data_IF_948257418766
#
_entry.id   IF_948257418766
#
_cell.length_a   1.000
_cell.length_b   1.000
_cell.length_c   1.000
_cell.angle_alpha   90.00
_cell.angle_beta   90.00
_cell.angle_gamma   90.00
#
_symmetry.space_group_name_H-M   'P 1'
#
loop_
_entity.id
_entity.type
_entity.pdbx_description
1 polymer ?
#
# COMPACT_ATOMS: atom_id res chain seq x y z
N UNK A 1 -10.42 -10.32 -2.83
CA UNK A 1 -9.35 -10.40 -3.48
C UNK A 1 -8.06 -11.09 -3.17
N UNK A 2 -7.01 -11.40 -3.68
CA UNK A 2 -5.80 -11.99 -3.72
C UNK A 2 -4.62 -11.54 -3.84
N UNK A 3 -3.81 -11.47 -3.31
CA UNK A 3 -2.14 -11.01 -3.91
C UNK A 3 -1.63 -12.09 -4.04
N UNK A 4 -0.98 -12.11 -5.58
CA UNK A 4 0.34 -13.25 -5.77
C UNK A 4 1.23 -12.92 -6.18
N UNK A 5 2.24 -14.16 -5.59
CA UNK A 5 3.30 -13.42 -6.04
C UNK A 5 3.51 -14.67 -6.97
N UNK A 6 3.90 -14.33 -8.30
CA UNK A 6 4.15 -15.35 -9.37
C UNK A 6 5.26 -16.15 -9.43
N UNK A 7 6.11 -15.23 -8.56
CA UNK A 7 7.50 -16.08 -8.58
C UNK A 7 7.79 -17.41 -7.69
N UNK A 8 7.24 -17.33 -6.83
CA UNK A 8 6.98 -18.56 -5.61
C UNK A 8 5.53 -18.94 -5.50
N UNK A 9 4.44 -18.54 -6.06
CA UNK A 9 3.02 -19.27 -6.06
C UNK A 9 2.47 -18.92 -5.13
N UNK A 10 3.28 -17.84 -3.67
CA UNK A 10 2.61 -17.32 -2.60
C UNK A 10 1.37 -16.23 -2.99
N UNK A 11 0.13 -16.59 -2.52
CA UNK A 11 -1.24 -15.63 -2.08
C UNK A 11 -1.22 -15.38 -0.72
N UNK A 12 -2.19 -13.82 -0.86
CA UNK A 12 -2.57 -13.70 0.42
C UNK A 12 -3.52 -12.78 0.15
N UNK A 13 -4.88 -13.21 1.35
CA UNK A 13 -6.10 -12.11 0.83
C UNK A 13 -5.78 -10.59 1.16
N UNK A 14 -6.14 -10.13 0.36
CA UNK A 14 -6.38 -8.41 0.89
C UNK A 14 -7.32 -8.20 0.81
N UNK A 15 -7.92 -6.89 2.02
CA UNK A 15 -9.22 -5.93 1.80
C UNK A 15 -9.53 -5.48 0.00
N UNK A 16 -10.76 -4.78 0.20
CA UNK A 16 -11.15 -4.01 -1.25
C UNK A 16 -10.29 -2.76 -0.89
N UNK A 17 -9.97 -2.19 0.41
CA UNK A 17 -9.01 -0.77 0.70
C UNK A 17 -7.58 -1.13 0.15
N UNK A 18 -7.21 -2.49 0.61
CA UNK A 18 -5.58 -2.48 0.54
C UNK A 18 -5.61 -2.84 -0.93
N UNK A 19 -6.72 -3.29 -1.86
CA UNK A 19 -6.24 -3.90 -2.87
C UNK A 19 -5.87 -2.49 -3.77
N UNK A 20 -7.52 -1.91 -3.59
CA UNK A 20 -7.44 -0.12 -4.35
C UNK A 20 -5.69 0.79 -4.13
N UNK A 21 -5.48 0.46 -2.74
CA UNK A 21 -4.21 1.21 -2.32
C UNK A 21 -3.18 0.51 -3.41
N UNK A 22 -3.00 -0.75 -2.80
CA UNK A 22 -1.52 -1.44 -3.77
C UNK A 22 -1.79 -1.35 -5.76
N UNK A 23 -2.89 -1.46 -6.19
CA UNK A 23 -3.62 -0.83 -7.16
C UNK A 23 -2.90 0.35 -8.23
N UNK A 24 -2.65 1.58 -7.40
CA UNK A 24 -2.65 2.80 -7.19
C UNK A 24 -1.10 2.63 -7.23
N UNK A 25 -0.40 2.18 -6.44
CA UNK A 25 1.11 2.30 -6.81
C UNK A 25 1.85 1.51 -7.66
N UNK A 26 0.99 0.27 -8.17
CA UNK A 26 0.96 -0.19 -9.15
C UNK A 26 1.12 0.55 -11.06
N UNK A 27 0.58 1.45 -10.49
CA UNK A 27 0.06 2.63 -11.72
C UNK A 27 1.31 3.68 -11.89
N UNK A 28 1.73 4.37 -10.66
CA UNK A 28 2.47 5.29 -10.07
C UNK A 28 3.00 5.16 -9.07
N UNK A 29 4.61 4.73 -9.15
CA UNK A 29 5.20 4.55 -8.07
C UNK A 29 5.09 5.44 -7.04
N UNK A 30 5.24 6.72 -6.66
CA UNK A 30 4.84 7.46 -5.63
C UNK A 30 3.99 8.42 -5.91
N UNK A 31 3.15 7.94 -4.81
CA UNK A 31 1.73 8.68 -4.41
C UNK A 31 1.53 9.44 -3.28
N UNK A 32 1.09 10.72 -3.26
CA UNK A 32 0.92 11.22 -2.10
C UNK A 32 -0.03 10.68 -0.87
N UNK A 33 -0.03 11.03 -0.15
CA UNK A 33 -0.98 10.67 1.30
C UNK A 33 -2.01 11.08 1.16
N UNK A 34 -2.06 12.47 1.00
CA UNK A 34 -3.49 12.93 1.11
C UNK A 34 -4.27 11.91 -0.12
N UNK A 35 -3.79 11.51 -0.89
CA UNK A 35 -4.40 11.18 -2.53
C UNK A 35 -5.29 10.33 -1.72
N UNK A 36 -4.51 8.87 -1.07
CA UNK A 36 -5.09 7.64 -0.63
C UNK A 36 -6.36 7.97 0.51
N UNK A 37 -5.66 9.31 1.26
CA UNK A 37 -6.90 9.44 2.47
C UNK A 37 -8.09 9.96 1.81
N UNK A 38 -7.64 10.83 1.00
CA UNK A 38 -9.18 11.30 0.66
C UNK A 38 -9.81 10.55 -0.63
N UNK A 39 -8.85 10.30 -1.43
CA UNK A 39 -10.23 9.05 -2.68
C UNK A 39 -9.92 7.80 -2.52
N UNK A 40 -8.82 7.14 -1.49
CA UNK A 40 -9.48 5.41 -1.74
C UNK A 40 -9.97 5.50 0.26
N UNK A 41 -9.78 6.13 0.92
CA UNK A 41 -9.91 5.62 2.33
C UNK A 41 -11.49 6.89 2.90
N UNK A 42 -11.66 7.89 2.10
CA UNK A 42 -12.64 8.70 2.03
C UNK A 42 -12.37 9.22 3.25
N UNK A 43 -11.26 9.78 4.30
CA UNK A 43 -11.14 10.39 4.77
C UNK A 43 -10.70 11.88 4.65
N UNK A 44 -11.67 12.91 6.04
CA UNK A 44 -11.44 14.48 5.93
C UNK A 44 -9.75 14.45 6.39
N UNK A 45 -8.98 15.58 5.76
CA UNK A 45 -7.30 15.78 5.79
C UNK A 45 -7.53 16.08 7.27
N UNK A 46 -7.97 16.41 8.02
CA UNK A 46 -7.62 16.66 9.43
C UNK A 46 -8.01 15.71 10.51
N UNK A 47 -8.34 14.47 10.14
CA UNK A 47 -9.16 13.72 11.02
C UNK A 47 -8.26 12.67 11.61
N UNK A 48 -7.96 11.68 10.80
CA UNK A 48 -6.79 10.71 11.24
C UNK A 48 -5.91 9.93 10.18
N UNK A 49 -4.40 10.59 10.61
CA UNK A 49 -3.21 9.61 9.83
C UNK A 49 -3.42 8.33 10.56
N UNK A 50 -3.86 7.74 11.08
CA UNK A 50 -3.68 6.48 11.71
C UNK A 50 -4.35 5.38 10.64
N UNK A 51 -5.38 5.61 10.79
CA UNK A 51 -6.11 4.81 9.54
C UNK A 51 -5.32 4.34 8.41
N UNK A 52 -4.73 5.49 7.83
CA UNK A 52 -3.22 5.27 6.40
C UNK A 52 -2.37 4.43 6.84
N UNK A 53 -1.99 4.94 8.39
CA UNK A 53 -0.47 3.87 8.56
C UNK A 53 -1.41 2.66 8.84
N UNK A 54 -2.33 2.25 9.73
CA UNK A 54 -2.99 0.77 9.73
C UNK A 54 -2.96 0.09 8.64
N UNK A 55 -3.68 0.74 7.76
CA UNK A 55 -4.01 0.13 5.87
C UNK A 55 -2.20 -0.06 5.62
N UNK A 56 -1.11 0.61 5.74
CA UNK A 56 0.45 0.91 5.15
C UNK A 56 0.81 -0.16 6.10
N UNK A 57 0.99 -0.66 7.33
CA UNK A 57 1.38 -1.41 7.83
C UNK A 57 0.68 -2.75 7.73
N UNK A 58 -0.51 -3.13 7.40
CA UNK A 58 -0.92 -4.10 6.70
C UNK A 58 -0.55 -4.91 5.41
N UNK A 59 -0.54 -3.76 4.63
CA UNK A 59 0.07 -4.37 3.34
C UNK A 59 1.56 -4.57 3.24
N UNK A 60 2.57 -3.86 4.19
CA UNK A 60 3.56 -4.29 4.02
C UNK A 60 3.88 -5.61 4.96
N UNK A 61 3.02 -5.50 5.81
CA UNK A 61 3.02 -7.10 6.60
C UNK A 61 2.68 -8.41 5.19
N UNK A 62 1.73 -8.03 4.64
CA UNK A 62 1.52 -8.69 3.41
C UNK A 62 2.35 -8.84 2.71
N UNK A 63 2.98 -7.79 1.51
CA UNK A 63 4.04 -8.22 1.06
C UNK A 63 5.26 -9.14 1.45
N UNK A 64 5.52 -9.07 2.57
CA UNK A 64 6.34 -10.00 3.26
C UNK A 64 5.89 -11.26 3.46
N UNK A 65 4.71 -11.31 3.74
CA UNK A 65 4.23 -12.91 4.07
C UNK A 65 4.59 -13.49 2.58
N UNK A 66 3.94 -13.19 1.66
CA UNK A 66 4.28 -13.61 -0.15
C UNK A 66 6.12 -13.58 -0.39
N UNK A 67 6.94 -13.04 0.30
CA UNK A 67 8.20 -12.94 -0.09
C UNK A 67 8.22 -12.07 -1.42
N UNK A 68 7.46 -10.90 -1.22
CA UNK A 68 7.45 -10.05 -2.47
C UNK A 68 8.44 -9.44 -2.70
N UNK A 69 9.50 -8.90 -1.38
CA UNK A 69 10.82 -7.56 -1.76
C UNK A 69 9.77 -6.93 -1.76
N UNK A 70 8.87 -7.13 -2.05
CA UNK A 70 8.06 -4.96 -1.89
C UNK A 70 8.06 -4.31 -0.90
N UNK A 71 8.27 -2.68 -0.75
CA UNK A 71 7.67 -1.96 -0.04
C UNK A 71 7.26 -0.72 -0.22
N UNK A 72 6.57 0.10 0.99
CA UNK A 72 5.92 1.16 0.61
C UNK A 72 7.03 1.98 1.75
N UNK A 73 7.69 2.94 1.25
CA UNK A 73 7.94 3.57 2.83
C UNK A 73 7.84 5.67 1.79
N UNK A 74 7.75 6.08 3.10
CA UNK A 74 7.73 7.52 2.71
C UNK A 74 9.08 8.09 2.15
N UNK A 75 8.44 9.16 1.69
CA UNK A 75 9.22 10.13 0.70
C UNK A 75 9.20 11.51 0.26
N UNK A 76 9.97 12.43 0.17
CA UNK A 76 9.78 13.87 0.39
C UNK A 76 8.21 14.45 0.10
N UNK A 77 7.89 15.49 0.71
CA UNK A 77 6.50 15.94 -0.06
C UNK A 77 5.17 15.55 0.42
N UNK A 78 5.06 15.04 1.34
CA UNK A 78 4.34 13.66 2.26
C UNK A 78 3.74 12.85 1.48
N UNK A 79 4.38 11.93 0.71
CA UNK A 79 4.17 10.96 -0.18
C UNK A 79 4.70 9.64 -0.35
N UNK A 80 4.30 8.81 -0.65
CA UNK A 80 4.59 7.68 -0.64
C UNK A 80 5.11 6.74 -2.02
N UNK A 81 6.61 6.13 -1.89
CA UNK A 81 6.84 5.26 -3.00
C UNK A 81 6.50 3.94 -2.84
N UNK A 82 6.44 3.15 -3.95
CA UNK A 82 6.77 1.19 -3.82
C UNK A 82 8.10 1.00 -4.30
N UNK A 83 8.96 0.58 -3.65
CA UNK A 83 10.03 -0.35 -3.93
C UNK A 83 10.29 -1.32 -4.13
N UNK A 84 11.09 -2.09 -4.66
CA UNK A 84 11.67 -3.13 -4.63
C UNK A 84 12.84 -3.58 -3.88
N UNK A 85 12.97 -4.57 -2.41
CA UNK A 85 13.76 -4.29 -1.67
C UNK A 85 15.11 -5.34 -2.25
N UNK A 86 14.88 -5.42 -3.53
CA UNK A 86 16.32 -6.67 -3.91
C UNK A 86 16.22 -6.13 -5.64
#
# INVERSE_FOLDING_TARGET
SFLINSNNQKKIYVTEKEFEIIKVFFKNKVIKKDYIQEKILNLQKIVDTKSLDSHLTRIRNKFLNIDSGLNISSVKNDSLEIKKLI
#
